data_IF_848331649654
#
_entry.id   IF_848331649654
#
_cell.length_a   1.000
_cell.length_b   1.000
_cell.length_c   1.000
_cell.angle_alpha   90.00
_cell.angle_beta   90.00
_cell.angle_gamma   90.00
#
_symmetry.space_group_name_H-M   'P 1'
#
loop_
_entity.id
_entity.type
_entity.pdbx_description
1 polymer ?
#
# COMPACT_ATOMS: atom_id res chain seq x y z
N UNK A 1 23.80 14.32 12.07
CA UNK A 1 25.25 13.90 12.35
C UNK A 1 26.23 12.95 12.00
N UNK A 2 25.09 12.10 11.11
CA UNK A 2 25.50 11.45 10.01
C UNK A 2 26.80 11.53 9.54
N UNK A 3 27.26 12.81 8.95
CA UNK A 3 28.83 13.28 8.51
C UNK A 3 30.13 13.13 9.35
N UNK A 4 29.18 13.62 10.62
CA UNK A 4 30.40 13.49 11.98
C UNK A 4 30.60 11.81 12.39
N UNK A 5 29.55 11.26 12.18
CA UNK A 5 29.90 9.76 12.63
C UNK A 5 30.60 8.98 11.27
N UNK A 6 30.36 9.31 9.87
CA UNK A 6 30.96 8.66 9.01
C UNK A 6 32.12 8.94 8.90
N UNK A 7 32.96 9.82 9.63
CA UNK A 7 34.39 10.94 9.73
C UNK A 7 35.00 9.65 10.71
N UNK A 8 34.20 9.08 11.20
CA UNK A 8 35.05 8.18 12.72
C UNK A 8 34.75 6.55 12.24
N UNK A 9 35.51 6.18 11.08
CA UNK A 9 35.20 4.39 10.91
C UNK A 9 34.32 3.48 12.06
N UNK A 10 35.33 3.57 13.29
CA UNK A 10 35.63 2.98 14.33
C UNK A 10 33.77 2.89 15.27
N UNK A 11 33.41 4.04 15.23
CA UNK A 11 32.37 4.43 16.20
C UNK A 11 31.19 3.71 15.53
N UNK A 12 30.61 3.35 14.78
CA UNK A 12 29.15 2.36 14.43
C UNK A 12 29.60 1.04 14.95
N UNK A 13 30.43 0.12 14.41
CA UNK A 13 31.29 -0.73 15.30
C UNK A 13 31.34 -0.90 16.81
N UNK A 14 32.32 0.29 17.47
CA UNK A 14 32.37 0.44 18.89
C UNK A 14 30.35 0.41 19.50
N UNK A 15 29.09 1.03 18.55
CA UNK A 15 28.70 1.41 18.86
C UNK A 15 27.51 0.03 18.47
N UNK A 16 27.58 -0.97 17.76
CA UNK A 16 26.85 -2.10 17.44
C UNK A 16 27.39 -2.79 18.86
N UNK A 17 28.43 -3.20 19.44
CA UNK A 17 29.35 -3.80 20.36
C UNK A 17 28.12 -3.68 22.07
N UNK A 18 27.61 -2.00 21.34
CA UNK A 18 26.50 -2.01 22.74
C UNK A 18 25.66 -2.25 22.69
N UNK A 19 24.87 -2.62 21.54
CA UNK A 19 23.74 -2.76 20.96
C UNK A 19 22.82 -3.44 22.24
N UNK A 20 23.80 -4.27 22.25
CA UNK A 20 22.36 -5.48 23.53
C UNK A 20 22.28 -4.71 24.50
N UNK A 21 23.26 -3.73 25.17
CA UNK A 21 22.82 -3.06 26.51
C UNK A 21 21.92 -1.76 26.45
N UNK A 22 21.64 -1.08 25.58
CA UNK A 22 20.99 0.08 24.48
C UNK A 22 19.60 -0.75 24.94
N UNK A 23 19.52 -1.76 23.83
CA UNK A 23 18.10 -2.77 24.23
C UNK A 23 17.62 -3.22 25.31
N UNK A 24 18.45 -4.16 26.09
CA UNK A 24 18.22 -4.35 27.21
C UNK A 24 17.84 -3.38 28.65
N UNK A 25 18.80 -2.52 28.56
CA UNK A 25 18.79 -1.72 30.11
C UNK A 25 17.95 -0.34 29.43
N UNK A 26 18.33 -0.07 28.47
CA UNK A 26 17.29 1.55 28.23
C UNK A 26 16.43 1.89 27.28
N UNK A 27 16.26 1.18 26.40
CA UNK A 27 14.65 0.92 25.42
C UNK A 27 13.67 0.24 26.07
N UNK A 28 13.98 -1.18 26.41
CA UNK A 28 12.99 -1.65 26.65
C UNK A 28 11.96 -1.46 28.36
N UNK A 29 12.97 -0.91 28.67
CA UNK A 29 12.34 -0.22 30.00
C UNK A 29 11.80 0.70 29.67
N UNK A 30 12.23 2.25 28.49
CA UNK A 30 11.45 3.26 28.03
C UNK A 30 10.03 2.72 27.55
N UNK A 31 9.90 1.54 26.76
CA UNK A 31 8.79 1.02 25.93
C UNK A 31 7.67 0.53 27.11
N UNK A 32 8.36 -0.31 28.27
CA UNK A 32 7.32 -0.64 29.28
C UNK A 32 6.80 0.75 29.89
N UNK A 33 7.55 2.07 30.19
CA UNK A 33 7.13 3.25 30.62
C UNK A 33 6.19 4.44 29.63
N UNK A 34 6.16 3.62 28.26
CA UNK A 34 5.76 4.77 27.37
C UNK A 34 6.65 6.09 27.26
N UNK A 35 7.86 5.66 27.74
CA UNK A 35 8.39 7.32 27.49
C UNK A 35 8.69 7.46 25.95
N UNK A 36 7.78 8.35 25.65
CA UNK A 36 7.90 8.66 24.24
C UNK A 36 9.46 9.55 24.13
N UNK A 37 9.62 10.24 24.91
CA UNK A 37 10.92 11.17 24.61
C UNK A 37 12.31 10.86 24.54
N UNK A 38 12.05 9.32 25.30
CA UNK A 38 13.53 8.57 25.34
C UNK A 38 13.40 7.61 24.59
N UNK A 39 12.41 7.19 24.17
CA UNK A 39 12.07 5.91 22.65
C UNK A 39 12.37 7.06 21.62
N UNK A 40 11.85 8.25 21.61
CA UNK A 40 12.36 8.81 20.10
C UNK A 40 13.92 9.19 20.07
N UNK A 41 14.32 9.81 21.25
CA UNK A 41 15.97 10.45 21.36
C UNK A 41 17.10 8.68 21.04
N UNK A 42 16.14 7.24 21.75
CA UNK A 42 17.27 6.47 21.50
C UNK A 42 16.99 6.17 19.85
N UNK A 43 15.66 5.78 19.21
CA UNK A 43 15.16 5.86 17.69
C UNK A 43 16.32 6.35 17.00
N UNK A 44 16.15 8.11 17.02
CA UNK A 44 17.31 8.72 16.35
C UNK A 44 18.58 7.87 16.35
N UNK A 45 19.00 8.01 17.34
CA UNK A 45 20.84 7.77 18.06
C UNK A 45 21.19 6.30 16.78
N UNK A 46 20.20 5.68 17.45
CA UNK A 46 20.00 4.31 16.75
C UNK A 46 20.20 4.08 15.50
N UNK A 47 19.23 4.78 14.51
CA UNK A 47 19.34 5.38 13.16
C UNK A 47 20.64 6.31 12.65
N UNK A 48 20.81 7.18 13.46
CA UNK A 48 21.69 7.93 12.71
C UNK A 48 23.08 7.21 12.64
N UNK A 49 23.60 6.17 13.48
CA UNK A 49 24.22 5.43 13.92
C UNK A 49 24.52 4.29 12.36
N UNK A 50 23.27 3.75 12.96
CA UNK A 50 22.89 2.39 11.50
C UNK A 50 23.24 3.39 10.24
N UNK A 51 22.52 4.47 9.94
CA UNK A 51 22.95 4.99 8.31
C UNK A 51 24.15 5.56 8.38
N UNK A 52 24.82 5.69 9.54
CA UNK A 52 26.35 5.88 8.89
C UNK A 52 27.27 5.05 8.43
N UNK A 53 26.71 3.39 8.64
CA UNK A 53 27.18 2.38 8.27
C UNK A 53 26.57 1.12 8.42
N UNK A 54 25.75 0.98 7.26
CA UNK A 54 24.47 0.47 6.65
C UNK A 54 25.21 -0.70 5.92
N UNK A 55 26.60 -0.47 5.24
CA UNK A 55 27.11 -2.46 5.01
C UNK A 55 27.68 -2.86 6.09
N UNK A 56 28.01 -2.31 7.24
CA UNK A 56 28.15 -3.19 8.60
C UNK A 56 27.08 -3.95 9.46
N UNK A 57 25.79 -2.73 8.83
CA UNK A 57 24.63 -3.46 9.59
C UNK A 57 24.01 -4.91 8.75
N UNK A 58 24.04 -4.79 6.96
CA UNK A 58 24.17 -5.73 5.92
C UNK A 58 25.01 -6.85 6.41
N UNK A 59 26.16 -6.98 6.98
CA UNK A 59 26.97 -7.93 7.26
C UNK A 59 25.89 -9.13 7.79
N UNK A 60 25.27 -8.72 9.04
CA UNK A 60 24.08 -9.44 9.74
C UNK A 60 24.99 -10.12 10.97
N UNK A 61 25.53 -9.41 11.84
CA UNK A 61 26.32 -9.70 12.93
C UNK A 61 25.00 -9.90 13.93
N UNK A 62 25.10 -10.62 15.17
CA UNK A 62 24.15 -10.33 16.34
C UNK A 62 23.63 -9.12 16.93
N UNK A 63 24.73 -8.53 17.13
CA UNK A 63 24.52 -7.28 17.07
C UNK A 63 23.76 -6.39 16.19
N UNK A 64 24.10 -6.67 14.95
CA UNK A 64 23.44 -5.49 13.84
C UNK A 64 21.68 -5.90 13.92
N UNK A 65 21.72 -7.45 13.80
CA UNK A 65 20.02 -8.25 14.18
C UNK A 65 19.76 -7.49 15.33
N UNK A 66 20.35 -7.65 16.84
CA UNK A 66 19.67 -6.77 17.87
C UNK A 66 19.25 -5.11 17.45
N UNK A 67 20.17 -4.64 16.94
CA UNK A 67 19.42 -3.34 16.59
C UNK A 67 18.70 -3.24 15.99
N UNK A 68 18.46 -4.22 15.01
CA UNK A 68 17.63 -4.08 13.72
C UNK A 68 15.87 -4.63 14.53
N UNK A 69 16.41 -5.28 15.78
CA UNK A 69 15.01 -6.14 16.18
C UNK A 69 14.99 -4.64 17.65
N UNK A 70 15.54 -3.59 18.11
CA UNK A 70 15.27 -3.03 18.70
C UNK A 70 14.71 -1.66 17.93
N UNK A 71 15.10 -1.22 16.71
CA UNK A 71 14.45 -0.32 15.87
C UNK A 71 12.96 -0.83 15.45
N UNK A 72 12.44 -1.98 15.18
CA UNK A 72 11.21 -2.56 14.66
C UNK A 72 10.32 -2.13 15.63
N UNK A 73 10.77 -2.30 17.35
CA UNK A 73 10.22 -2.31 18.41
C UNK A 73 9.44 -0.72 18.42
N UNK A 74 10.17 0.06 17.85
CA UNK A 74 10.21 1.51 17.83
C UNK A 74 9.56 1.85 17.07
N UNK A 75 9.16 1.11 15.74
CA UNK A 75 8.31 1.55 14.80
C UNK A 75 6.82 0.66 15.15
N UNK A 76 6.75 -0.61 16.01
CA UNK A 76 5.72 -1.32 16.20
C UNK A 76 5.39 0.18 17.60
N UNK A 77 5.36 0.95 18.09
CA UNK A 77 5.25 1.54 19.61
C UNK A 77 4.17 2.08 18.97
N UNK A 78 3.04 2.12 19.81
CA UNK A 78 1.80 3.04 19.77
C UNK A 78 2.15 4.23 20.22
N UNK A 79 2.60 5.68 19.72
CA UNK A 79 2.27 6.94 19.88
C UNK A 79 1.14 7.29 19.18
N UNK A 80 1.28 8.45 19.84
CA UNK A 80 -0.42 9.65 19.32
C UNK A 80 0.14 9.94 17.69
N UNK A 81 1.30 10.39 17.51
CA UNK A 81 1.71 10.93 16.07
C UNK A 81 2.49 9.41 15.29
N UNK A 82 3.33 9.84 14.51
CA UNK A 82 3.87 8.96 13.56
C UNK A 82 5.09 9.09 13.80
N UNK A 83 5.78 9.89 14.08
CA UNK A 83 7.13 10.75 14.86
C UNK A 83 8.00 9.96 14.67
N UNK A 84 7.98 8.69 15.73
CA UNK A 84 8.81 7.89 16.05
C UNK A 84 9.38 7.07 15.33
N UNK A 85 8.01 5.86 14.27
CA UNK A 85 7.71 5.49 13.33
C UNK A 85 8.05 5.86 12.07
N UNK A 86 8.24 7.22 11.82
CA UNK A 86 8.01 8.20 10.47
C UNK A 86 10.02 8.22 10.08
N UNK A 87 10.26 8.09 11.89
CA UNK A 87 12.12 8.78 11.86
C UNK A 87 13.03 7.85 11.64
N UNK A 88 12.39 6.27 11.18
CA UNK A 88 13.27 4.97 10.93
C UNK A 88 13.27 4.72 9.47
N UNK A 89 12.36 5.23 8.67
CA UNK A 89 12.05 5.48 7.32
C UNK A 89 13.52 5.14 6.70
N UNK A 90 14.29 6.00 7.06
CA UNK A 90 15.13 6.64 6.10
C UNK A 90 16.22 5.44 6.39
N UNK A 91 16.53 4.98 7.91
CA UNK A 91 17.17 3.92 7.90
C UNK A 91 17.15 2.36 7.23
N UNK A 92 15.74 1.94 7.51
CA UNK A 92 15.57 0.81 6.42
C UNK A 92 15.23 0.65 5.03
N UNK A 93 15.27 1.88 4.65
CA UNK A 93 15.62 2.00 3.02
C UNK A 93 17.27 1.72 2.84
N UNK A 94 18.06 2.58 3.50
CA UNK A 94 19.12 2.66 3.14
C UNK A 94 19.80 1.18 3.49
N UNK A 95 19.18 0.43 4.34
CA UNK A 95 19.51 -0.98 4.89
C UNK A 95 18.93 -1.86 3.92
N UNK A 96 17.89 -1.70 3.06
CA UNK A 96 17.56 -2.52 2.01
C UNK A 96 18.15 -2.36 0.96
N UNK A 97 18.61 -0.87 0.51
CA UNK A 97 19.34 -0.91 -0.87
C UNK A 97 20.78 -1.63 -0.42
N UNK A 98 21.28 -1.72 0.30
CA UNK A 98 22.74 -1.92 0.89
C UNK A 98 22.17 -3.58 0.19
N UNK A 99 21.25 -4.10 1.30
CA UNK A 99 21.26 -5.26 0.63
C UNK A 99 21.22 -5.82 -0.52
N UNK A 100 19.85 -5.17 -1.34
CA UNK A 100 19.54 -5.09 -2.96
C UNK A 100 20.98 -4.85 -3.69
N UNK A 101 21.89 -3.91 -3.99
CA UNK A 101 23.09 -3.41 -4.06
C UNK A 101 24.35 -4.79 -3.93
N UNK A 102 24.21 -5.62 -3.02
CA UNK A 102 24.93 -6.54 -3.29
C UNK A 102 24.98 -7.54 -3.91
N UNK A 103 26.04 -7.49 -5.35
CA UNK A 103 26.06 -8.30 -6.51
C UNK A 103 25.37 -9.61 -6.05
N UNK A 104 24.35 -9.97 -6.91
CA UNK A 104 23.29 -11.27 -7.55
C UNK A 104 24.36 -12.63 -7.34
N UNK A 105 25.26 -12.81 -7.91
CA UNK A 105 26.30 -13.70 -8.06
C UNK A 105 27.02 -13.93 -6.63
N UNK A 106 26.77 -13.41 -5.76
CA UNK A 106 27.52 -13.85 -4.30
C UNK A 106 26.46 -14.68 -3.43
N UNK A 107 27.00 -15.99 -3.02
CA UNK A 107 26.97 -16.34 -1.91
C UNK A 107 26.80 -15.62 -0.66
N UNK A 108 27.00 -14.62 -0.36
CA UNK A 108 26.88 -13.82 0.47
C UNK A 108 25.75 -12.94 0.56
N UNK A 109 25.32 -12.56 -0.90
CA UNK A 109 24.14 -12.07 -0.92
C UNK A 109 22.62 -12.96 -0.64
N UNK A 110 22.96 -14.02 -1.22
CA UNK A 110 21.89 -15.03 -0.21
C UNK A 110 21.91 -15.41 1.29
N UNK A 111 22.96 -15.74 1.48
CA UNK A 111 22.70 -15.59 3.38
C UNK A 111 22.73 -14.28 3.99
N UNK A 112 22.98 -13.01 3.53
CA UNK A 112 22.11 -11.53 3.89
C UNK A 112 20.94 -11.50 3.76
N UNK A 113 20.24 -11.50 2.76
CA UNK A 113 18.65 -11.75 2.32
C UNK A 113 18.09 -12.33 3.10
N UNK A 114 18.64 -13.79 3.50
CA UNK A 114 17.88 -14.69 4.01
C UNK A 114 17.54 -14.28 6.03
N UNK A 115 18.85 -13.88 6.46
CA UNK A 115 18.99 -13.41 7.61
C UNK A 115 17.86 -12.07 7.55
N UNK A 116 17.78 -11.10 6.74
CA UNK A 116 16.97 -9.97 6.86
C UNK A 116 15.41 -9.98 6.47
N UNK A 117 15.29 -11.09 6.01
CA UNK A 117 13.89 -11.46 5.19
C UNK A 117 12.65 -11.89 6.36
N UNK A 118 13.33 -11.90 7.61
CA UNK A 118 11.86 -12.45 9.01
C UNK A 118 11.58 -10.85 8.70
N UNK A 119 13.21 -9.95 9.30
CA UNK A 119 13.33 -8.61 9.86
C UNK A 119 12.15 -7.81 8.88
N UNK A 120 12.50 -7.52 7.31
CA UNK A 120 11.82 -7.34 6.66
C UNK A 120 10.15 -7.55 6.51
N UNK A 121 10.29 -8.49 6.74
CA UNK A 121 8.71 -9.26 6.86
C UNK A 121 7.82 -8.85 8.27
N UNK A 122 8.70 -8.79 9.71
CA UNK A 122 7.79 -8.35 11.04
C UNK A 122 7.56 -6.74 10.54
N UNK A 123 8.63 -5.93 9.97
CA UNK A 123 8.71 -4.56 9.82
C UNK A 123 7.83 -4.20 9.06
N UNK A 124 7.18 -4.72 7.85
CA UNK A 124 6.10 -4.78 7.01
C UNK A 124 4.39 -4.76 7.99
N UNK A 125 4.29 -5.70 8.82
CA UNK A 125 3.23 -5.57 9.95
C UNK A 125 3.15 -5.00 10.73
N UNK A 126 4.58 -4.08 11.16
CA UNK A 126 4.47 -2.89 12.04
C UNK A 126 3.94 -1.94 11.10
N UNK A 127 4.63 -1.66 9.80
CA UNK A 127 4.44 0.12 9.24
C UNK A 127 2.73 -0.47 8.68
N UNK A 128 2.18 -1.84 8.31
CA UNK A 128 0.77 -1.58 8.20
C UNK A 128 -0.21 -1.56 9.22
N UNK A 129 0.58 -1.79 10.70
CA UNK A 129 -0.21 -1.53 11.65
C UNK A 129 -0.23 0.09 11.82
N UNK A 130 0.82 0.80 11.74
CA UNK A 130 1.22 2.03 12.05
C UNK A 130 0.51 2.73 10.82
N UNK A 131 0.00 2.75 9.79
CA UNK A 131 -0.80 2.99 8.83
C UNK A 131 -2.20 2.96 8.92
N UNK A 132 -2.86 2.29 9.69
CA UNK A 132 -4.38 1.84 9.79
C UNK A 132 -4.58 3.64 10.11
N UNK A 133 -6.30 3.16 9.86
CA UNK A 133 -6.99 4.67 10.28
C UNK A 133 -7.20 4.13 11.36
N UNK A 134 -7.66 5.48 12.17
CA UNK A 134 -8.01 5.61 14.00
C UNK A 134 -9.21 5.66 13.83
N UNK A 135 -9.86 5.13 14.89
CA UNK A 135 -11.35 5.09 14.81
C UNK A 135 -11.56 7.24 15.24
N UNK A 136 -12.45 7.60 13.84
CA UNK A 136 -12.43 8.87 14.06
C UNK A 136 -13.91 8.87 14.60
N UNK A 137 -14.33 9.80 15.72
CA UNK A 137 -15.04 9.30 16.63
C UNK A 137 -16.41 9.78 15.48
N UNK A 138 -17.78 9.01 15.38
CA UNK A 138 -18.80 9.08 14.61
C UNK A 138 -19.69 9.93 15.44
N UNK A 139 -19.42 10.53 17.05
CA UNK A 139 -20.25 11.74 17.27
C UNK A 139 -19.28 13.33 17.14
N UNK A 140 -18.67 13.18 15.83
CA UNK A 140 -18.57 14.88 15.93
C UNK A 140 -19.28 14.66 14.17
N UNK A 141 -20.41 15.50 14.75
CA UNK A 141 -21.53 16.28 14.03
C UNK A 141 -20.97 17.60 13.29
N UNK A 142 -20.77 17.23 11.97
CA UNK A 142 -20.47 18.40 10.61
C UNK A 142 -19.08 18.76 10.37
N UNK A 143 -17.87 17.74 10.41
CA UNK A 143 -16.79 18.28 10.06
C UNK A 143 -16.39 17.05 9.77
N UNK A 144 -16.18 17.09 7.89
CA UNK A 144 -15.49 16.27 7.34
C UNK A 144 -14.73 15.12 7.57
N UNK A 145 -15.14 14.10 8.13
CA UNK A 145 -14.33 12.97 9.16
C UNK A 145 -12.30 12.98 7.70
N UNK A 146 -11.75 13.60 7.95
CA UNK A 146 -10.60 14.12 7.31
C UNK A 146 -9.82 13.48 8.35
N UNK A 147 -8.31 12.11 7.43
CA UNK A 147 -7.77 11.93 8.05
C UNK A 147 -6.47 12.94 8.90
N UNK A 148 -6.04 11.75 9.79
CA UNK A 148 -5.21 13.27 10.36
C UNK A 148 -3.61 13.40 9.53
N UNK A 149 -3.53 14.89 9.33
CA UNK A 149 -2.43 15.15 8.58
C UNK A 149 -1.08 14.46 8.55
N UNK A 150 -0.87 14.17 9.55
CA UNK A 150 0.25 12.89 10.48
C UNK A 150 -0.19 11.61 9.43
N UNK A 151 -0.73 11.06 9.58
CA UNK A 151 -0.80 9.52 8.76
C UNK A 151 -1.31 9.90 7.52
N UNK A 152 -1.33 10.92 6.81
CA UNK A 152 -1.26 11.17 5.17
C UNK A 152 0.30 11.16 5.03
N UNK A 153 0.96 12.02 5.82
CA UNK A 153 1.96 12.48 5.57
C UNK A 153 2.70 10.89 5.54
N UNK A 154 2.64 10.55 6.58
CA UNK A 154 3.47 8.92 7.18
C UNK A 154 3.08 8.32 5.79
N UNK A 155 2.23 8.05 5.69
CA UNK A 155 1.34 7.10 4.29
C UNK A 155 2.77 7.67 2.83
N UNK A 156 2.38 8.79 2.70
CA UNK A 156 3.05 8.98 1.47
C UNK A 156 4.19 8.83 1.70
N UNK A 157 5.06 8.78 2.90
CA UNK A 157 6.53 8.30 2.65
C UNK A 157 7.18 7.35 3.55
N UNK A 158 6.34 5.89 3.47
CA UNK A 158 6.00 4.87 2.87
C UNK A 158 6.15 4.47 1.83
N UNK A 159 6.26 4.87 0.96
CA UNK A 159 5.96 4.50 -0.90
C UNK A 159 7.38 3.54 -1.38
N UNK A 160 8.49 4.29 -1.12
CA UNK A 160 10.03 3.74 -1.52
C UNK A 160 9.85 3.02 -0.31
N UNK A 161 9.98 2.82 0.91
CA UNK A 161 10.53 1.63 1.39
C UNK A 161 9.51 0.33 1.75
N UNK A 162 8.01 0.77 1.01
CA UNK A 162 7.29 -0.53 0.63
C UNK A 162 7.42 -1.34 -0.17
N UNK A 163 8.57 -0.77 -1.67
CA UNK A 163 9.09 -0.88 -2.79
C UNK A 163 10.13 -2.09 -2.45
N UNK A 164 10.65 -1.58 -1.82
CA UNK A 164 12.47 -1.69 -1.33
C UNK A 164 11.55 -3.24 0.07
N UNK A 165 10.93 -3.04 0.62
CA UNK A 165 10.22 -4.63 1.37
C UNK A 165 9.42 -5.79 0.28
N UNK A 166 8.96 -4.96 -0.65
CA UNK A 166 8.53 -6.24 -2.52
C UNK A 166 9.63 -6.62 -2.95
N UNK A 167 10.52 -5.66 -3.37
CA UNK A 167 11.71 -6.00 -4.02
C UNK A 167 12.70 -7.12 -2.93
N UNK A 168 13.12 -7.16 -1.47
CA UNK A 168 13.72 -7.92 -1.01
C UNK A 168 12.58 -9.20 -0.59
N UNK A 169 11.61 -9.40 -0.66
CA UNK A 169 10.91 -10.20 0.13
C UNK A 169 10.53 -11.47 -1.35
N UNK A 170 10.55 -10.60 -2.49
CA UNK A 170 9.94 -11.00 -3.82
C UNK A 170 8.20 -10.93 -4.13
N UNK A 171 7.44 -10.45 -4.63
CA UNK A 171 6.41 -10.66 -5.43
C UNK A 171 5.66 -11.04 -4.66
N UNK A 172 5.61 -12.78 -4.94
CA UNK A 172 4.78 -13.74 -4.48
C UNK A 172 4.92 -13.88 -2.80
N UNK A 173 6.02 -13.44 -2.14
CA UNK A 173 5.94 -13.76 -0.55
C UNK A 173 5.48 -12.06 -0.25
N UNK A 174 5.27 -11.04 -0.95
CA UNK A 174 4.38 -9.75 -0.54
C UNK A 174 3.52 -9.88 -0.83
N UNK A 175 2.94 -10.45 -1.86
CA UNK A 175 1.21 -10.31 -2.10
C UNK A 175 0.57 -11.37 -1.32
N UNK A 176 0.96 -12.66 -0.90
CA UNK A 176 0.56 -14.06 0.07
C UNK A 176 0.68 -13.25 1.60
N UNK A 177 2.01 -12.49 1.87
CA UNK A 177 1.81 -12.17 3.25
C UNK A 177 0.82 -10.66 3.68
N UNK A 178 0.58 -9.81 2.47
CA UNK A 178 -1.11 -9.17 2.20
C UNK A 178 -2.09 -10.11 2.44
N UNK A 179 -2.44 -11.14 1.86
CA UNK A 179 -3.81 -11.30 1.61
C UNK A 179 -3.89 -12.54 2.07
N UNK A 180 -2.76 -13.50 3.00
CA UNK A 180 -2.89 -14.26 3.69
C UNK A 180 -3.84 -14.00 5.45
N UNK A 181 -3.82 -12.99 5.51
CA UNK A 181 -4.81 -12.33 6.41
C UNK A 181 -6.41 -13.04 6.28
N UNK A 182 -6.21 -14.49 7.84
CA UNK A 182 -7.69 -15.14 7.71
C UNK A 182 -8.89 -14.27 7.76
N UNK A 183 -9.41 -13.25 6.77
CA UNK A 183 -10.48 -12.50 6.75
C UNK A 183 -11.24 -13.75 6.16
N UNK A 184 -12.21 -14.23 7.39
CA UNK A 184 -12.97 -15.66 6.79
C UNK A 184 -13.95 -14.68 6.09
N UNK A 185 -13.70 -15.72 4.79
CA UNK A 185 -15.27 -15.74 3.73
C UNK A 185 -16.29 -16.23 4.45
N UNK A 186 -16.52 -16.34 5.35
CA UNK A 186 -17.64 -16.34 6.13
C UNK A 186 -17.83 -15.81 7.54
N UNK A 187 -17.09 -14.70 8.11
CA UNK A 187 -16.98 -14.06 9.46
C UNK A 187 -17.93 -13.01 9.57
N UNK A 188 -19.01 -12.64 10.66
CA UNK A 188 -19.87 -11.96 11.09
C UNK A 188 -19.31 -10.42 10.88
N UNK A 189 -17.95 -9.91 10.97
CA UNK A 189 -17.61 -8.68 10.50
C UNK A 189 -16.34 -8.93 10.01
N UNK A 190 -16.21 -7.94 8.99
CA UNK A 190 -15.06 -7.84 7.99
C UNK A 190 -13.92 -6.63 8.49
N UNK A 191 -12.85 -6.31 8.89
CA UNK A 191 -11.89 -5.94 9.69
C UNK A 191 -11.24 -4.68 8.64
N UNK A 192 -12.15 -3.83 8.68
CA UNK A 192 -12.41 -2.83 6.79
C UNK A 192 -10.68 -2.06 6.71
N UNK A 193 -10.45 -1.70 7.88
CA UNK A 193 -9.29 -1.28 8.52
C UNK A 193 -7.74 -1.99 8.02
N UNK A 194 -8.09 -3.01 8.12
CA UNK A 194 -6.87 -3.85 8.18
C UNK A 194 -6.92 -4.16 6.64
N UNK A 195 -7.98 -4.24 6.06
CA UNK A 195 -8.33 -4.65 4.37
C UNK A 195 -7.91 -3.18 3.96
N UNK A 196 -8.45 -1.95 4.24
CA UNK A 196 -7.44 -1.01 3.30
C UNK A 196 -6.30 -0.79 3.30
N UNK A 197 -5.45 -0.87 4.57
CA UNK A 197 -4.22 -0.12 4.59
C UNK A 197 -3.62 -1.23 3.63
N UNK A 198 -4.10 -2.61 3.65
CA UNK A 198 -3.06 -3.64 2.62
C UNK A 198 -3.49 -3.52 1.47
N UNK A 199 -4.80 -3.27 1.43
CA UNK A 199 -4.92 -2.36 -0.66
C UNK A 199 -4.01 -1.25 -0.50
N UNK A 200 -3.95 -0.52 0.08
CA UNK A 200 -2.97 0.60 -0.30
C UNK A 200 -1.22 0.22 -0.19
N UNK A 201 -1.55 -0.85 0.32
CA UNK A 201 0.10 -1.01 0.08
C UNK A 201 0.43 -1.88 -0.88
N UNK A 202 -0.74 -2.32 -0.98
CA UNK A 202 -0.64 -3.60 -3.23
C UNK A 202 -0.74 -2.55 -3.68
N UNK A 203 -1.52 -1.17 -3.81
CA UNK A 203 -1.47 -0.16 -5.12
C UNK A 203 0.06 0.63 -5.16
N UNK A 204 0.61 0.55 -4.38
CA UNK A 204 2.40 1.50 -3.97
C UNK A 204 2.97 0.41 -4.33
N UNK A 205 2.88 -0.65 -4.63
CA UNK A 205 3.91 -1.76 -4.71
C UNK A 205 3.68 -2.12 -6.43
N UNK A 206 2.43 -1.70 -6.60
CA UNK A 206 1.70 -1.96 -8.53
C UNK A 206 2.85 -2.57 -9.50
N UNK A 207 3.84 -1.49 -9.53
CA UNK A 207 4.68 -1.23 -10.82
C UNK A 207 5.86 -2.27 -10.50
N UNK A 208 6.34 -2.16 -9.42
CA UNK A 208 7.04 -3.32 -8.77
C UNK A 208 6.87 -4.78 -9.46
N UNK A 209 5.51 -4.91 -8.75
CA UNK A 209 4.69 -6.37 -9.14
C UNK A 209 4.37 -6.73 -10.51
N UNK A 210 4.05 -5.66 -11.32
CA UNK A 210 4.42 -5.87 -12.79
C UNK A 210 5.31 -6.19 -13.46
N UNK A 211 6.07 -5.24 -12.76
CA UNK A 211 7.53 -5.60 -13.84
C UNK A 211 7.84 -7.24 -13.43
N UNK A 212 7.61 -8.15 -12.46
CA UNK A 212 8.22 -8.93 -11.88
C UNK A 212 7.30 -10.27 -12.92
N UNK A 213 6.03 -9.89 -12.82
CA UNK A 213 5.17 -10.83 -13.87
C UNK A 213 4.90 -12.02 -13.74
N UNK A 214 5.07 -12.19 -11.62
CA UNK A 214 4.53 -13.12 -11.26
C UNK A 214 2.97 -13.95 -11.18
N UNK A 215 2.99 -14.28 -11.49
CA UNK A 215 1.07 -14.58 -11.12
C UNK A 215 0.17 -14.27 -10.30
N UNK A 216 -0.62 -13.23 -9.97
CA UNK A 216 -0.99 -12.88 -8.87
C UNK A 216 -2.78 -13.28 -9.16
N UNK A 217 -3.15 -14.27 -8.14
CA UNK A 217 -4.52 -14.28 -7.94
C UNK A 217 -5.37 -13.36 -7.20
N UNK A 218 -6.10 -12.67 -7.99
CA UNK A 218 -6.99 -11.68 -7.52
C UNK A 218 -8.09 -11.96 -6.82
N UNK A 219 -8.76 -13.57 -6.42
CA UNK A 219 -9.42 -14.02 -5.67
C UNK A 219 -10.24 -13.15 -4.65
N UNK A 220 -9.03 -12.97 -3.71
CA UNK A 220 -9.47 -12.13 -2.59
C UNK A 220 -10.07 -10.71 -2.54
N UNK A 221 -9.22 -9.64 -3.67
CA UNK A 221 -9.26 -8.52 -4.25
C UNK A 221 -10.81 -8.64 -4.37
N UNK A 222 -11.30 -9.55 -5.68
CA UNK A 222 -12.81 -9.26 -6.49
C UNK A 222 -13.96 -10.10 -5.35
N UNK A 223 -13.78 -10.77 -4.08
CA UNK A 223 -14.18 -10.95 -3.23
C UNK A 223 -14.86 -9.81 -2.39
N UNK A 224 -14.09 -8.91 -2.18
CA UNK A 224 -14.55 -7.69 -1.34
C UNK A 224 -14.87 -6.71 -2.10
N UNK A 225 -14.20 -6.50 -3.57
CA UNK A 225 -15.11 -5.58 -4.79
C UNK A 225 -16.66 -6.25 -4.90
N UNK A 226 -16.90 -7.32 -4.83
CA UNK A 226 -18.33 -8.18 -5.03
C UNK A 226 -19.05 -7.45 -3.71
N UNK A 227 -18.43 -7.73 -2.76
CA UNK A 227 -19.27 -7.14 -1.02
C UNK A 227 -19.44 -5.58 -1.31
N UNK A 228 -18.19 -4.80 -1.61
CA UNK A 228 -18.48 -3.44 -1.74
C UNK A 228 -19.80 -3.16 -2.65
N UNK A 229 -19.49 -3.82 -4.14
CA UNK A 229 -20.27 -3.16 -4.95
C UNK A 229 -21.77 -3.86 -4.55
N UNK A 230 -22.38 -4.48 -3.48
CA UNK A 230 -24.03 -5.02 -3.08
C UNK A 230 -23.92 -4.54 -1.72
N UNK A 231 -23.43 -3.75 -1.03
CA UNK A 231 -23.65 -3.71 0.28
C UNK A 231 -24.52 -1.88 -0.21
N UNK A 232 -25.69 -1.58 0.74
CA UNK A 232 -25.83 -0.37 0.95
C UNK A 232 -24.61 0.26 1.89
N UNK A 233 -24.36 1.97 1.68
CA UNK A 233 -24.13 2.34 2.38
C UNK A 233 -24.28 2.35 4.23
N UNK A 234 -25.17 1.99 4.50
CA UNK A 234 -25.47 2.18 6.07
C UNK A 234 -24.97 0.97 6.91
N UNK A 235 -24.76 -0.61 5.84
CA UNK A 235 -23.68 -1.31 6.59
C UNK A 235 -22.42 -1.38 6.47
N UNK A 236 -21.81 -0.64 6.30
CA UNK A 236 -20.62 0.54 6.18
C UNK A 236 -20.39 1.55 7.01
N UNK A 237 -20.06 0.82 8.83
CA UNK A 237 -19.31 2.33 9.45
C UNK A 237 -18.38 3.12 9.39
N UNK A 238 -18.01 3.94 9.60
CA UNK A 238 -16.76 4.92 9.25
C UNK A 238 -15.54 4.61 8.43
N UNK A 239 -14.86 5.18 7.76
CA UNK A 239 -14.01 4.95 7.10
C UNK A 239 -13.99 4.53 5.61
N UNK A 240 -15.46 4.21 5.04
CA UNK A 240 -16.01 3.56 3.87
C UNK A 240 -14.90 4.26 2.72
N UNK A 241 -14.86 5.74 2.68
CA UNK A 241 -14.24 6.01 2.00
C UNK A 241 -12.91 5.90 1.51
N UNK A 242 -12.32 5.60 2.01
CA UNK A 242 -10.87 4.94 1.88
C UNK A 242 -10.29 3.68 1.86
N UNK A 243 -11.88 2.76 1.81
CA UNK A 243 -11.35 1.74 1.75
C UNK A 243 -11.67 1.73 -0.09
N UNK A 244 -12.53 2.63 -0.52
CA UNK A 244 -12.70 2.12 -1.89
C UNK A 244 -11.57 2.96 -2.81
N UNK A 245 -11.21 4.14 -2.22
CA UNK A 245 -9.86 4.79 -2.82
C UNK A 245 -8.96 3.84 -2.77
N UNK A 246 -8.51 2.83 -1.57
CA UNK A 246 -7.58 2.02 -1.94
C UNK A 246 -7.80 0.97 -2.39
N UNK A 247 -9.18 0.64 -2.89
CA UNK A 247 -9.24 -0.46 -3.63
C UNK A 247 -9.41 0.02 -5.10
N UNK A 248 -9.68 1.09 -5.74
CA UNK A 248 -10.13 1.86 -6.83
C UNK A 248 -8.28 2.19 -7.21
N UNK A 249 -7.32 2.37 -6.40
CA UNK A 249 -6.00 2.68 -6.28
C UNK A 249 -5.50 0.95 -7.08
N UNK A 250 -6.60 0.51 -6.30
CA UNK A 250 -5.34 -1.22 -6.63
C UNK A 250 -6.08 -1.69 -8.03
N UNK A 251 -7.53 -1.31 -8.22
CA UNK A 251 -8.25 -1.58 -9.48
C UNK A 251 -7.42 -1.02 -10.92
N UNK A 252 -7.24 0.31 -10.34
CA UNK A 252 -6.47 1.29 -11.58
C UNK A 252 -5.07 0.54 -11.84
N UNK A 253 -4.36 0.47 -10.97
CA UNK A 253 -3.11 0.07 -10.92
C UNK A 253 -2.82 -1.71 -11.90
N UNK A 254 -3.75 -2.24 -10.98
CA UNK A 254 -3.99 -3.64 -11.69
C UNK A 254 -5.09 -4.17 -13.11
N UNK A 255 -5.06 -3.06 -13.67
CA UNK A 255 -6.48 -2.90 -14.68
C UNK A 255 -6.43 -3.65 -15.78
N UNK A 256 -4.90 -4.29 -16.27
CA UNK A 256 -4.72 -5.15 -17.13
C UNK A 256 -5.08 -6.43 -17.09
N UNK A 257 -4.44 -6.53 -15.68
CA UNK A 257 -4.61 -8.11 -15.22
C UNK A 257 -6.21 -8.33 -14.53
N UNK A 258 -6.39 -7.53 -14.20
CA UNK A 258 -7.68 -7.95 -13.95
C UNK A 258 -9.11 -7.61 -14.81
N UNK A 259 -8.97 -7.05 -15.67
CA UNK A 259 -9.87 -7.15 -17.20
C UNK A 259 -9.69 -8.81 -17.95
N UNK A 260 -8.56 -9.07 -17.48
CA UNK A 260 -8.12 -10.20 -18.83
C UNK A 260 -9.11 -11.50 -18.21
N UNK A 261 -10.41 -11.13 -17.43
CA UNK A 261 -11.14 -12.23 -17.21
C UNK A 261 -12.65 -11.24 -17.13
N UNK A 262 -13.35 -12.13 -18.27
CA UNK A 262 -14.77 -10.98 -18.63
C UNK A 262 -15.82 -11.18 -17.67
N UNK A 263 -15.82 -12.23 -16.23
CA UNK A 263 -16.44 -11.97 -15.37
C UNK A 263 -16.23 -10.98 -14.75
N UNK A 264 -14.76 -10.53 -14.38
CA UNK A 264 -14.69 -9.47 -13.50
C UNK A 264 -15.00 -8.15 -13.76
N UNK A 265 -15.32 -7.83 -15.12
CA UNK A 265 -15.89 -6.01 -15.91
C UNK A 265 -16.81 -5.62 -14.98
N UNK A 266 -18.04 -6.29 -15.30
CA UNK A 266 -19.26 -6.00 -14.79
C UNK A 266 -19.25 -5.53 -13.05
N UNK A 267 -18.50 -6.49 -12.05
CA UNK A 267 -18.67 -6.09 -11.02
C UNK A 267 -17.68 -4.72 -10.52
N UNK A 268 -16.38 -4.95 -11.09
CA UNK A 268 -15.44 -3.78 -11.14
C UNK A 268 -16.23 -2.47 -11.41
N UNK A 269 -17.29 -2.56 -12.67
CA UNK A 269 -17.93 -1.27 -13.04
C UNK A 269 -18.71 -0.56 -12.18
N UNK A 270 -19.26 -1.38 -11.72
CA UNK A 270 -20.61 -1.44 -10.11
C UNK A 270 -19.76 -0.52 -9.28
N UNK A 271 -18.24 -1.14 -8.64
CA UNK A 271 -17.52 -0.53 -7.67
C UNK A 271 -17.38 0.42 -7.80
N UNK A 272 -16.19 0.82 -9.43
CA UNK A 272 -16.29 2.07 -9.21
C UNK A 272 -17.53 3.22 -9.41
N UNK A 273 -18.59 3.23 -10.03
CA UNK A 273 -19.91 4.10 -10.09
C UNK A 273 -20.13 4.12 -8.33
N UNK A 274 -19.90 3.21 -7.84
CA UNK A 274 -20.01 3.41 -6.19
C UNK A 274 -19.09 4.05 -5.19
N UNK A 275 -18.17 3.93 -5.68
CA UNK A 275 -16.86 4.89 -5.62
C UNK A 275 -16.68 6.08 -5.92
N UNK A 276 -17.29 6.41 -6.93
CA UNK A 276 -17.68 7.83 -7.61
C UNK A 276 -18.24 8.76 -6.84
N UNK A 277 -19.33 8.35 -6.53
CA UNK A 277 -20.60 8.88 -5.63
C UNK A 277 -20.04 9.66 -4.31
N UNK A 278 -18.51 9.44 -3.86
CA UNK A 278 -17.98 9.61 -2.53
C UNK A 278 -16.72 10.88 -2.85
N UNK A 279 -16.90 11.49 -2.50
CA UNK A 279 -16.05 12.85 -2.45
C UNK A 279 -14.36 12.33 -2.45
N UNK A 280 -13.95 11.26 -0.98
CA UNK A 280 -12.57 11.00 -1.05
C UNK A 280 -11.77 10.12 -2.01
N UNK A 281 -12.94 9.10 -2.72
CA UNK A 281 -12.53 7.84 -3.34
C UNK A 281 -12.71 8.49 -4.97
N UNK A 282 -13.57 9.40 -5.25
CA UNK A 282 -14.04 9.66 -6.30
C UNK A 282 -12.97 10.11 -7.37
N UNK A 283 -11.73 10.68 -7.11
CA UNK A 283 -10.90 10.86 -8.06
C UNK A 283 -9.97 8.98 -8.62
N UNK A 284 -9.41 8.21 -7.17
CA UNK A 284 -9.47 7.19 -7.93
C UNK A 284 -10.25 5.92 -8.20
N UNK A 285 -11.63 6.20 -8.11
CA UNK A 285 -12.18 5.25 -8.50
C UNK A 285 -12.58 5.74 -10.04
N UNK A 286 -12.73 7.05 -10.39
CA UNK A 286 -13.07 7.49 -12.04
C UNK A 286 -11.39 7.60 -12.66
N UNK A 287 -10.22 7.18 -12.14
CA UNK A 287 -9.25 6.87 -12.58
C UNK A 287 -9.31 5.13 -13.30
N UNK A 288 -9.92 4.51 -11.93
CA UNK A 288 -9.72 2.97 -12.56
C UNK A 288 -10.92 2.69 -13.50
N UNK A 289 -12.05 3.36 -13.35
CA UNK A 289 -13.08 3.07 -14.53
C UNK A 289 -12.48 3.54 -15.81
N UNK A 290 -11.65 4.20 -15.74
CA UNK A 290 -11.19 4.76 -17.21
C UNK A 290 -10.32 3.93 -17.63
N UNK A 291 -9.42 3.62 -16.94
CA UNK A 291 -8.03 2.34 -17.53
C UNK A 291 -8.69 0.67 -17.53
N UNK A 292 -9.67 0.51 -16.62
CA UNK A 292 -11.01 -0.65 -16.98
C UNK A 292 -11.19 -0.35 -18.18
N UNK A 293 -11.62 0.82 -18.84
CA UNK A 293 -12.31 1.03 -20.15
C UNK A 293 -10.95 1.01 -21.42
N UNK A 294 -9.87 1.60 -21.22
CA UNK A 294 -8.84 1.16 -21.49
C UNK A 294 -8.36 0.11 -21.70
N UNK A 295 -7.94 -1.15 -20.89
CA UNK A 295 -7.82 -2.40 -21.03
C UNK A 295 -8.92 -3.39 -21.57
N UNK A 296 -10.48 -3.44 -21.03
CA UNK A 296 -11.39 -4.16 -21.26
C UNK A 296 -11.90 -4.17 -22.80
N UNK A 297 -10.99 -2.71 -23.89
CA UNK A 297 -11.72 -3.12 -24.81
C UNK A 297 -12.64 -3.99 -26.00
N UNK A 298 -12.17 -5.51 -25.44
CA UNK A 298 -12.60 -6.59 -26.58
C UNK A 298 -13.87 -6.72 -25.45
N UNK A 299 -14.78 -6.49 -24.61
CA UNK A 299 -15.89 -6.58 -23.84
C UNK A 299 -16.88 -5.66 -23.87
N UNK A 300 -16.21 -4.13 -23.43
CA UNK A 300 -16.68 -3.10 -23.49
C UNK A 300 -18.18 -2.57 -24.00
N UNK A 301 -17.65 -2.86 -25.17
CA UNK A 301 -19.15 -2.73 -25.98
C UNK A 301 -20.16 -3.46 -26.02
N UNK A 302 -20.28 -4.87 -25.12
CA UNK A 302 -21.61 -5.19 -24.57
C UNK A 302 -22.75 -4.60 -24.19
N UNK A 303 -23.44 -5.05 -24.42
CA UNK A 303 -24.76 -3.71 -23.98
C UNK A 303 -25.01 -3.56 -22.69
N UNK A 304 -24.66 -5.12 -21.65
CA UNK A 304 -24.94 -4.51 -19.98
C UNK A 304 -23.98 -3.86 -19.29
N UNK A 305 -22.99 -3.75 -19.97
CA UNK A 305 -21.40 -2.77 -19.92
C UNK A 305 -21.67 -1.06 -20.30
N UNK A 306 -22.34 -1.59 -21.28
CA UNK A 306 -22.58 0.34 -22.02
C UNK A 306 -23.67 0.86 -20.84
N UNK A 307 -24.20 0.08 -20.43
CA UNK A 307 -25.57 0.75 -19.62
C UNK A 307 -25.27 1.10 -18.75
N UNK A 308 -24.44 0.30 -17.88
CA UNK A 308 -23.75 0.65 -16.62
C UNK A 308 -23.29 2.36 -16.66
N UNK A 309 -22.34 2.38 -18.08
CA UNK A 309 -21.18 3.51 -18.49
C UNK A 309 -22.27 4.57 -18.38
N UNK A 310 -23.58 4.48 -19.22
CA UNK A 310 -24.50 5.45 -19.25
C UNK A 310 -25.01 6.08 -18.01
N UNK A 311 -25.22 5.35 -17.59
CA UNK A 311 -26.22 5.08 -16.30
C UNK A 311 -25.13 5.81 -15.08
N UNK A 312 -23.59 5.35 -15.03
CA UNK A 312 -23.13 6.48 -14.63
C UNK A 312 -22.48 8.05 -15.12
N UNK A 313 -22.77 7.85 -16.47
CA UNK A 313 -22.91 9.50 -16.86
C UNK A 313 -23.90 10.26 -16.26
N UNK A 314 -24.96 9.49 -16.54
CA UNK A 314 -26.37 10.30 -16.43
C UNK A 314 -26.70 10.94 -14.78
N UNK A 315 -25.35 10.24 -13.92
CA UNK A 315 -25.31 10.30 -12.45
C UNK A 315 -24.50 11.74 -12.16
N UNK A 316 -23.53 12.12 -13.30
CA UNK A 316 -22.22 13.08 -13.50
C UNK A 316 -23.10 14.15 -13.21
N UNK A 317 -24.48 14.74 -13.69
CA UNK A 317 -25.51 15.64 -13.79
C UNK A 317 -26.43 16.22 -12.36
N UNK A 318 -25.90 15.41 -11.71
CA UNK A 318 -26.33 16.36 -10.27
C UNK A 318 -25.42 17.17 -9.06
N UNK A 319 -24.36 17.30 -10.25
CA UNK A 319 -23.09 18.39 -9.98
C UNK A 319 -22.31 18.26 -8.39
N UNK A 320 -21.93 16.92 -7.94
CA UNK A 320 -21.04 16.60 -7.08
C UNK A 320 -20.19 16.55 -6.92
N UNK A 321 -18.87 16.49 -8.50
CA UNK A 321 -18.13 15.50 -8.78
C UNK A 321 -17.15 16.98 -9.30
N UNK A 322 -15.81 16.84 -8.66
CA UNK A 322 -14.63 17.27 -9.38
C UNK A 322 -14.50 17.45 -10.92
N UNK A 323 -14.34 18.34 -11.61
CA UNK A 323 -14.01 18.53 -12.98
C UNK A 323 -12.64 17.88 -13.73
N UNK A 324 -11.62 17.63 -12.90
CA UNK A 324 -10.89 16.10 -13.08
C UNK A 324 -11.21 14.66 -13.17
N UNK A 325 -12.30 14.53 -12.26
CA UNK A 325 -12.87 13.23 -12.31
C UNK A 325 -14.27 13.23 -13.47
N UNK A 326 -14.71 13.90 -13.65
CA UNK A 326 -15.55 13.97 -15.25
C UNK A 326 -14.88 13.76 -16.19
N UNK A 327 -13.85 14.42 -16.14
CA UNK A 327 -12.92 14.03 -18.03
C UNK A 327 -12.28 12.83 -17.81
N UNK A 328 -12.22 12.39 -16.60
CA UNK A 328 -11.74 10.91 -16.39
C UNK A 328 -12.78 9.74 -16.65
N UNK A 329 -14.30 9.91 -16.64
CA UNK A 329 -15.49 9.35 -16.64
C UNK A 329 -15.79 9.41 -18.29
N UNK A 330 -15.61 11.07 -18.76
CA UNK A 330 -15.66 10.85 -20.27
C UNK A 330 -14.83 10.14 -21.02
N UNK A 331 -13.79 10.44 -20.43
CA UNK A 331 -12.69 9.63 -21.43
C UNK A 331 -12.60 7.77 -21.27
N UNK A 332 -13.25 7.11 -20.54
CA UNK A 332 -13.61 5.90 -19.75
C UNK A 332 -14.41 5.49 -20.68
N UNK A 333 -15.79 6.70 -21.08
CA UNK A 333 -17.20 6.49 -21.99
C UNK A 333 -16.53 6.49 -23.39
N UNK A 334 -15.81 7.35 -23.89
CA UNK A 334 -15.07 7.76 -25.04
C UNK A 334 -14.60 6.48 -25.45
N UNK A 335 -13.90 5.75 -24.53
CA UNK A 335 -12.87 4.52 -25.13
C UNK A 335 -13.93 3.18 -25.58
N UNK A 336 -14.81 3.36 -24.38
CA UNK A 336 -16.32 2.72 -24.99
C UNK A 336 -16.58 2.46 -26.42
N UNK A 337 -17.47 3.72 -26.12
CA UNK A 337 -17.72 3.67 -27.69
C UNK A 337 -16.73 3.99 -28.95
N UNK A 338 -15.89 4.04 -28.75
CA UNK A 338 -14.80 4.57 -30.07
C UNK A 338 -14.28 2.61 -30.41
N UNK A 339 -14.03 1.92 -29.53
CA UNK A 339 -13.61 0.81 -29.56
C UNK A 339 -15.14 -0.08 -30.12
N UNK A 340 -16.40 0.68 -30.05
CA UNK A 340 -17.34 -0.58 -30.52
C UNK A 340 -17.48 0.50 -32.46
N UNK A 341 -17.06 1.21 -32.87
CA UNK A 341 -16.97 1.55 -33.83
C UNK A 341 -15.55 1.42 -34.56
N UNK A 342 -14.48 0.95 -33.88
CA UNK A 342 -13.60 0.23 -34.73
C UNK A 342 -14.12 -1.07 -35.37
N UNK A 343 -15.03 -2.04 -34.16
CA UNK A 343 -15.49 -3.54 -34.70
C UNK A 343 -16.57 -3.82 -35.74
N UNK A 344 -17.90 -2.38 -35.79
CA UNK A 344 -18.54 -1.87 -36.84
C UNK A 344 -17.70 -1.80 -37.68
N UNK A 345 -16.42 -0.95 -38.44
CA UNK A 345 -15.98 -0.78 -39.28
C UNK A 345 -15.09 -2.16 -39.42
N UNK A 346 -14.63 -2.71 -39.03
CA UNK A 346 -13.87 -3.93 -39.34
C UNK A 346 -14.85 -4.90 -39.92
N UNK A 347 -16.26 -5.38 -39.21
CA UNK A 347 -17.20 -5.97 -39.71
C UNK A 347 -17.48 -5.36 -41.42
N UNK A 348 -17.64 -4.30 -41.39
CA UNK A 348 -17.94 -3.59 -43.09
C UNK A 348 -17.12 -4.10 -43.44
N UNK A 349 -15.36 -3.82 -43.57
CA UNK A 349 -14.12 -3.99 -44.64
C UNK A 349 -14.06 -5.68 -44.55
N UNK A 350 -14.53 -6.29 -43.77
CA UNK A 350 -14.24 -8.03 -44.21
C UNK A 350 -15.63 -8.48 -44.96
N UNK A 351 -16.32 -7.35 -45.21
CA UNK A 351 -17.74 -7.65 -45.74
C UNK A 351 -17.69 -7.41 -47.38
N UNK A 352 -16.60 -6.99 -47.69
CA UNK A 352 -16.01 -6.92 -49.12
C UNK A 352 -15.17 -8.13 -49.54
#
# INVERSE_FOLDING_TARGET
MTELVSQYQELPQAFLSKMPYIREVLLLPALANRSEKIIAGLTSLMCEVGQAAPGLVAEGSNEALSLSDALLRCVAFSSEDWEIAESTLQFWCSLAHCILGIDEQTSKRNATQELFLPVFSSLLDALLFRAQIIDIDEHCTGRVSSIPDGLVQFRLNLEELLVDICLLLGAPAYINKLLSSGWGLASQSIPWKEVEVRMYALSMVADTILQDGSPFDFSVVMHFVNILSSRTPAELNGCQFLVYKSFGDVIGSYSKWLSSSKSNIKPLLLFCASGISKSISSNSCSVALRKLCEDASSFIHEPPILDILFWISEGMGEGNLRIEDEEEIISAITHALCSILDKELRKTSLAR
#
